data_IF_926191508978
#
_entry.id   IF_926191508978
#
_cell.length_a   1.000
_cell.length_b   1.000
_cell.length_c   1.000
_cell.angle_alpha   90.00
_cell.angle_beta   90.00
_cell.angle_gamma   90.00
#
_symmetry.space_group_name_H-M   'P 1'
#
loop_
_entity.id
_entity.type
_entity.pdbx_description
1 polymer ?
#
# COMPACT_ATOMS: atom_id res chain seq x y z
N UNK A 1 38.45 -48.49 -49.37
CA UNK A 1 38.03 -48.14 -47.56
C UNK A 1 38.17 -47.07 -47.34
N UNK A 2 37.35 -46.58 -46.80
CA UNK A 2 37.40 -44.89 -46.27
C UNK A 2 37.68 -45.21 -44.73
N UNK A 3 38.99 -44.48 -44.14
CA UNK A 3 39.03 -45.44 -42.67
C UNK A 3 38.20 -44.16 -42.34
N UNK A 4 36.93 -44.82 -41.49
CA UNK A 4 36.04 -43.95 -40.68
C UNK A 4 36.53 -43.27 -39.06
N UNK A 5 36.79 -41.54 -39.30
CA UNK A 5 37.36 -40.84 -38.33
C UNK A 5 37.05 -40.64 -37.29
N UNK A 6 37.00 -41.96 -36.24
CA UNK A 6 35.91 -41.57 -34.99
C UNK A 6 36.42 -40.29 -34.20
N UNK A 7 38.23 -40.13 -34.36
CA UNK A 7 38.49 -39.25 -33.46
C UNK A 7 37.55 -37.44 -34.15
N UNK A 8 37.12 -37.32 -35.31
CA UNK A 8 36.02 -35.92 -35.48
C UNK A 8 35.04 -36.22 -35.44
N UNK A 9 34.24 -37.49 -35.14
CA UNK A 9 32.66 -37.75 -34.71
C UNK A 9 32.60 -37.27 -33.40
N UNK A 10 33.65 -38.10 -32.03
CA UNK A 10 34.10 -37.32 -31.17
C UNK A 10 34.15 -35.93 -30.85
N UNK A 11 34.72 -35.19 -31.37
CA UNK A 11 34.73 -33.42 -31.34
C UNK A 11 33.63 -32.85 -31.49
N UNK A 12 33.08 -33.43 -32.84
CA UNK A 12 31.82 -33.06 -33.13
C UNK A 12 30.63 -33.11 -32.44
N UNK A 13 30.62 -34.72 -31.24
CA UNK A 13 29.54 -34.85 -30.33
C UNK A 13 30.24 -33.80 -28.57
N UNK A 14 31.75 -33.67 -28.44
CA UNK A 14 31.60 -33.03 -27.36
C UNK A 14 31.56 -31.63 -27.80
N UNK A 15 31.30 -30.89 -28.56
CA UNK A 15 30.89 -29.48 -29.31
C UNK A 15 29.88 -29.57 -29.03
N UNK A 16 28.41 -30.72 -29.61
CA UNK A 16 27.07 -30.33 -29.70
C UNK A 16 26.95 -30.60 -27.45
N UNK A 17 27.64 -31.36 -27.21
CA UNK A 17 27.31 -31.54 -25.78
C UNK A 17 27.72 -30.19 -24.79
N UNK A 18 28.57 -29.50 -25.51
CA UNK A 18 28.69 -27.77 -24.39
C UNK A 18 28.39 -27.19 -25.46
N UNK A 19 27.23 -26.93 -26.69
CA UNK A 19 26.40 -26.31 -26.76
C UNK A 19 25.18 -26.57 -26.11
N UNK A 20 24.38 -28.00 -26.37
CA UNK A 20 23.60 -28.04 -25.13
C UNK A 20 23.59 -27.76 -23.52
N UNK A 21 24.19 -27.87 -23.01
CA UNK A 21 24.36 -27.62 -21.53
C UNK A 21 24.65 -26.11 -21.78
N UNK A 22 25.11 -25.07 -22.23
CA UNK A 22 25.02 -24.02 -22.69
C UNK A 22 23.64 -22.88 -22.41
N UNK A 23 23.04 -23.78 -24.01
CA UNK A 23 21.79 -23.58 -24.25
C UNK A 23 20.38 -23.71 -23.43
N UNK A 24 20.84 -24.98 -22.35
CA UNK A 24 20.36 -25.75 -20.91
C UNK A 24 20.26 -24.11 -19.54
N UNK A 25 21.57 -23.86 -19.63
CA UNK A 25 21.93 -22.83 -18.57
C UNK A 25 21.17 -21.74 -19.07
N UNK A 26 21.17 -21.40 -20.47
CA UNK A 26 20.47 -19.99 -20.58
C UNK A 26 18.89 -19.87 -20.43
N UNK A 27 18.71 -20.98 -20.78
CA UNK A 27 16.97 -21.55 -20.47
C UNK A 27 16.75 -21.24 -19.12
N UNK A 28 17.41 -22.34 -18.21
CA UNK A 28 17.24 -22.25 -16.63
C UNK A 28 17.44 -20.18 -15.79
N UNK A 29 18.03 -19.79 -16.47
CA UNK A 29 18.82 -18.57 -16.15
C UNK A 29 17.80 -17.10 -16.70
N UNK A 30 16.77 -17.32 -17.96
CA UNK A 30 16.16 -16.83 -18.00
C UNK A 30 14.62 -16.84 -17.63
N UNK A 31 14.07 -18.36 -17.08
CA UNK A 31 13.21 -18.79 -16.39
C UNK A 31 13.56 -18.73 -14.64
N UNK A 32 14.60 -18.90 -14.50
CA UNK A 32 14.86 -18.03 -12.90
C UNK A 32 14.31 -16.44 -13.33
N UNK A 33 14.95 -15.51 -13.69
CA UNK A 33 15.40 -14.49 -13.67
C UNK A 33 13.47 -13.79 -14.41
N UNK A 34 12.86 -14.60 -14.75
CA UNK A 34 11.35 -13.92 -15.26
C UNK A 34 10.70 -14.78 -13.96
N UNK A 35 10.83 -15.57 -13.14
CA UNK A 35 10.11 -16.26 -11.86
C UNK A 35 10.30 -15.11 -10.72
N UNK A 36 11.39 -14.53 -10.49
CA UNK A 36 11.80 -13.58 -9.57
C UNK A 36 11.92 -12.20 -9.92
N UNK A 37 11.55 -11.91 -11.17
CA UNK A 37 10.96 -10.41 -11.46
C UNK A 37 10.62 -10.54 -12.77
N UNK A 38 9.08 -10.73 -12.44
CA UNK A 38 8.03 -10.35 -12.86
C UNK A 38 7.82 -9.35 -14.06
N UNK A 39 7.04 -9.22 -15.10
CA UNK A 39 7.06 -7.85 -15.79
C UNK A 39 5.59 -7.64 -15.09
N UNK A 40 5.84 -5.94 -15.34
CA UNK A 40 4.29 -4.79 -14.64
C UNK A 40 3.12 -6.20 -15.41
N UNK A 41 3.02 -6.06 -16.55
CA UNK A 41 1.56 -7.29 -16.84
C UNK A 41 1.45 -8.41 -16.28
N UNK A 42 2.15 -8.90 -15.96
CA UNK A 42 1.96 -10.58 -15.33
C UNK A 42 1.37 -9.71 -13.57
N UNK A 43 2.38 -9.25 -12.71
CA UNK A 43 2.27 -8.16 -11.78
C UNK A 43 -0.03 -8.14 -11.88
N UNK A 44 0.15 -6.92 -12.60
CA UNK A 44 -1.37 -6.40 -12.85
C UNK A 44 -2.15 -7.70 -13.06
N UNK A 45 -1.94 -8.51 -13.58
CA UNK A 45 -2.94 -9.58 -13.87
C UNK A 45 -3.11 -10.44 -12.62
N UNK A 46 -1.87 -10.51 -11.69
CA UNK A 46 -1.77 -11.50 -9.98
C UNK A 46 -2.66 -10.76 -10.00
N UNK A 47 -2.66 -9.73 -9.59
CA UNK A 47 -3.26 -8.17 -8.23
C UNK A 47 -4.78 -8.46 -8.99
N UNK A 48 -5.32 -8.49 -10.19
CA UNK A 48 -6.28 -7.84 -10.89
C UNK A 48 -7.17 -9.57 -9.97
N UNK A 49 -6.37 -10.69 -10.57
CA UNK A 49 -7.19 -12.06 -9.78
C UNK A 49 -7.12 -11.69 -8.43
N UNK A 50 -6.19 -11.75 -7.80
CA UNK A 50 -6.21 -11.46 -5.90
C UNK A 50 -7.52 -10.63 -5.76
N UNK A 51 -7.30 -9.64 -6.31
CA UNK A 51 -8.67 -8.69 -5.94
C UNK A 51 -10.31 -9.31 -6.32
N UNK A 52 -10.25 -9.84 -6.90
CA UNK A 52 -11.84 -10.13 -7.63
C UNK A 52 -11.80 -11.77 -6.52
N UNK A 53 -11.09 -12.46 -6.42
CA UNK A 53 -11.04 -13.99 -5.43
C UNK A 53 -11.18 -12.73 -3.88
N UNK A 54 -10.44 -11.24 -3.31
CA UNK A 54 -11.13 -11.19 -1.86
C UNK A 54 -12.26 -10.32 -2.16
N UNK A 55 -12.54 -10.47 -3.54
CA UNK A 55 -14.17 -9.25 -2.90
C UNK A 55 -15.31 -10.50 -3.28
N UNK A 56 -14.77 -11.58 -3.89
CA UNK A 56 -15.99 -12.72 -3.69
C UNK A 56 -15.92 -13.23 -2.13
N UNK A 57 -15.10 -13.54 -1.91
CA UNK A 57 -14.70 -14.04 -0.48
C UNK A 57 -15.51 -13.15 0.43
N UNK A 58 -14.99 -11.61 0.59
CA UNK A 58 -16.39 -10.44 1.29
C UNK A 58 -17.70 -10.54 0.99
N UNK A 59 -17.89 -10.70 -0.36
CA UNK A 59 -19.80 -10.81 -0.44
C UNK A 59 -20.04 -12.98 -0.03
N UNK A 60 -19.26 -13.63 0.18
CA UNK A 60 -18.98 -14.84 0.46
C UNK A 60 -19.64 -14.86 2.20
N UNK A 61 -18.97 -14.09 2.56
CA UNK A 61 -18.80 -13.89 3.91
C UNK A 61 -19.90 -12.69 4.71
N UNK A 62 -20.73 -12.29 3.74
CA UNK A 62 -21.64 -10.80 4.31
C UNK A 62 -21.11 -9.41 4.98
N UNK A 63 -19.44 -9.67 4.47
CA UNK A 63 -18.81 -8.45 5.41
C UNK A 63 -19.14 -7.11 4.72
N UNK A 64 -19.84 -6.44 5.35
CA UNK A 64 -20.38 -4.92 5.26
C UNK A 64 -18.88 -4.22 6.01
N UNK A 65 -18.80 -3.08 5.38
CA UNK A 65 -18.13 -1.68 5.78
C UNK A 65 -18.51 -1.75 7.46
N UNK A 66 -18.00 -1.58 8.33
CA UNK A 66 -18.01 -1.47 9.38
C UNK A 66 -18.37 -0.11 9.21
N UNK A 67 -19.43 0.28 10.37
CA UNK A 67 -20.11 1.40 10.86
C UNK A 67 -19.14 2.74 11.63
N UNK A 68 -18.68 3.59 11.12
CA UNK A 68 -17.42 4.48 11.61
C UNK A 68 -17.88 5.70 12.83
N UNK A 69 -18.60 5.11 13.97
CA UNK A 69 -18.93 5.99 14.91
C UNK A 69 -17.95 6.32 16.14
N UNK A 70 -18.15 7.75 16.56
CA UNK A 70 -16.69 7.89 17.68
C UNK A 70 -17.68 8.89 18.07
N UNK A 71 -16.95 9.15 19.68
CA UNK A 71 -17.56 10.19 20.49
C UNK A 71 -16.61 11.30 21.19
N UNK A 72 -15.51 10.10 21.42
CA UNK A 72 -14.03 10.16 22.35
C UNK A 72 -12.89 10.08 21.64
N UNK A 73 -11.60 9.86 22.05
CA UNK A 73 -10.33 9.48 21.44
C UNK A 73 -9.94 8.13 21.02
N UNK A 74 -10.86 7.35 21.93
CA UNK A 74 -10.88 5.74 22.57
C UNK A 74 -11.70 5.08 21.13
N UNK A 75 -12.89 5.83 21.21
CA UNK A 75 -14.02 5.38 20.69
C UNK A 75 -13.34 5.66 18.98
N UNK A 76 -12.81 6.43 18.03
CA UNK A 76 -11.91 7.02 17.45
C UNK A 76 -10.93 6.00 17.08
N UNK A 77 -10.37 5.59 17.96
CA UNK A 77 -9.27 4.56 17.95
C UNK A 77 -10.24 3.18 17.32
N UNK A 78 -11.38 2.17 18.01
CA UNK A 78 -11.39 1.39 17.90
C UNK A 78 -12.34 1.42 16.63
N UNK A 79 -12.83 2.44 16.03
CA UNK A 79 -13.27 3.03 14.61
C UNK A 79 -12.43 2.67 13.84
N UNK A 80 -11.34 3.05 13.99
CA UNK A 80 -10.16 2.98 13.33
C UNK A 80 -9.89 1.04 12.98
N UNK A 81 -9.25 0.86 13.95
CA UNK A 81 -9.01 -0.78 14.01
C UNK A 81 -10.51 -1.78 13.62
N UNK A 82 -11.78 -1.00 13.66
CA UNK A 82 -12.47 -2.22 12.68
C UNK A 82 -12.17 -1.55 11.40
N UNK A 83 -12.12 -0.31 10.74
CA UNK A 83 -11.71 -0.40 9.63
C UNK A 83 -10.74 -0.40 9.00
N UNK A 84 -10.00 -0.36 9.64
CA UNK A 84 -8.18 -1.13 9.12
C UNK A 84 -8.00 -2.97 8.89
N UNK A 85 -9.11 -3.28 9.89
CA UNK A 85 -8.98 -5.08 9.89
C UNK A 85 -10.03 -5.39 9.02
N UNK A 86 -11.34 -4.53 8.34
CA UNK A 86 -12.10 -4.86 7.13
C UNK A 86 -11.09 -4.40 6.16
N UNK A 87 -10.29 -3.96 5.72
CA UNK A 87 -9.45 -3.29 4.99
C UNK A 87 -8.09 -4.26 4.61
N UNK A 88 -7.34 -4.75 5.69
CA UNK A 88 -6.22 -5.66 5.69
C UNK A 88 -7.02 -7.22 5.39
N UNK A 89 -8.10 -7.49 5.36
CA UNK A 89 -8.68 -8.73 5.22
C UNK A 89 -8.64 -8.81 3.71
N UNK A 90 -9.05 -7.63 2.61
CA UNK A 90 -8.85 -7.33 0.93
C UNK A 90 -7.31 -7.55 1.03
N UNK A 91 -6.03 -7.26 1.74
CA UNK A 91 -5.13 -6.94 1.76
C UNK A 91 -4.10 -8.17 1.61
N UNK A 92 -2.85 -8.53 1.01
CA UNK A 92 -2.08 -9.31 1.32
C UNK A 92 -1.27 -8.47 2.12
N UNK A 93 -0.84 -9.42 3.20
CA UNK A 93 0.09 -9.34 4.54
C UNK A 93 1.05 -8.01 3.95
N UNK A 94 1.62 -8.19 2.46
CA UNK A 94 3.60 -7.65 2.54
C UNK A 94 2.42 -6.31 1.93
N UNK A 95 1.14 -6.06 1.62
CA UNK A 95 0.36 -4.53 1.53
C UNK A 95 0.34 -4.00 2.63
N UNK A 96 -0.19 -4.50 3.76
CA UNK A 96 -0.56 -4.00 5.10
C UNK A 96 0.62 -3.24 5.43
N UNK A 97 -0.46 -1.57 6.14
CA UNK A 97 0.75 -0.97 6.62
C UNK A 97 0.13 -0.95 8.05
N UNK A 98 1.10 -0.59 9.42
CA UNK A 98 1.17 -1.09 10.44
C UNK A 98 0.02 -0.22 10.82
N UNK A 99 -1.20 -0.71 11.60
CA UNK A 99 -2.33 0.12 12.27
C UNK A 99 -2.33 1.04 13.12
N UNK A 100 -0.96 1.42 14.26
CA UNK A 100 -0.80 2.60 14.98
C UNK A 100 0.03 3.70 13.77
N UNK A 101 0.41 3.52 12.84
CA UNK A 101 0.65 4.53 11.61
C UNK A 101 -0.14 5.09 11.07
N UNK A 102 -1.63 4.35 10.37
CA UNK A 102 -2.43 4.94 10.10
C UNK A 102 -3.08 5.72 11.33
N UNK A 103 -3.54 4.87 12.24
CA UNK A 103 -4.17 5.54 13.66
C UNK A 103 -3.22 7.34 13.82
N UNK A 104 -2.18 7.08 13.90
CA UNK A 104 -1.33 8.27 14.43
C UNK A 104 -1.37 9.35 13.36
N UNK A 105 -1.40 9.22 12.11
CA UNK A 105 -1.83 9.85 10.82
C UNK A 105 -3.36 10.50 10.62
N UNK A 106 -3.93 9.66 11.19
CA UNK A 106 -5.58 10.00 10.79
C UNK A 106 -5.78 10.51 12.00
N UNK A 107 -5.71 10.81 13.49
CA UNK A 107 -5.68 11.49 14.38
C UNK A 107 -5.03 12.68 14.42
N UNK A 108 -3.78 12.77 14.39
CA UNK A 108 -2.99 14.12 13.57
C UNK A 108 -3.66 15.34 12.51
N UNK A 109 -4.06 14.38 11.38
CA UNK A 109 -4.38 15.18 10.18
C UNK A 109 -5.90 15.77 10.58
N UNK A 110 -6.70 14.87 11.38
CA UNK A 110 -8.45 15.15 11.26
C UNK A 110 -8.51 15.67 12.89
N UNK A 111 -7.53 15.83 13.74
CA UNK A 111 -7.31 16.27 15.30
C UNK A 111 -8.91 15.30 15.77
N UNK A 112 -8.26 13.84 15.52
CA UNK A 112 -9.72 13.06 16.58
C UNK A 112 -10.43 12.72 15.22
N UNK A 113 -10.87 13.05 14.06
CA UNK A 113 -11.58 13.02 12.78
C UNK A 113 -12.46 14.41 13.48
N UNK A 114 -12.36 15.59 14.20
CA UNK A 114 -13.05 16.51 14.69
C UNK A 114 -13.72 17.74 13.77
N UNK A 115 -12.29 17.61 13.07
CA UNK A 115 -11.85 18.30 11.50
C UNK A 115 -13.05 18.51 10.58
N UNK A 116 -13.19 20.36 9.82
CA UNK A 116 -14.48 19.92 9.10
C UNK A 116 -13.90 18.74 7.96
N UNK A 117 -12.83 18.64 7.44
CA UNK A 117 -12.84 17.78 6.34
C UNK A 117 -13.03 16.34 6.62
N UNK A 118 -13.00 16.30 7.90
CA UNK A 118 -12.96 14.42 8.74
C UNK A 118 -15.10 14.64 9.00
N UNK A 119 -15.59 15.62 8.92
CA UNK A 119 -17.06 15.63 9.25
C UNK A 119 -17.81 15.92 8.26
N UNK A 120 -17.50 16.58 7.46
CA UNK A 120 -18.15 17.33 5.75
C UNK A 120 -17.57 16.14 4.76
N UNK A 121 -16.25 15.91 4.41
CA UNK A 121 -15.56 15.09 3.34
C UNK A 121 -15.93 13.91 3.73
N UNK A 122 -15.12 13.55 5.23
CA UNK A 122 -15.24 11.41 5.30
C UNK A 122 -13.67 11.18 5.16
N UNK A 123 -12.74 12.99 4.77
CA UNK A 123 -11.41 12.79 5.09
C UNK A 123 -10.70 12.38 6.14
N UNK A 124 -9.70 11.60 6.42
CA UNK A 124 -8.48 11.41 7.68
C UNK A 124 -7.76 12.31 7.65
N UNK A 125 -7.31 12.59 6.19
CA UNK A 125 -5.83 12.55 6.00
C UNK A 125 -5.70 13.83 5.16
N UNK A 126 -6.50 14.76 4.54
CA UNK A 126 -6.28 15.70 3.96
C UNK A 126 -5.52 15.17 2.43
N UNK A 127 -6.24 14.06 2.02
CA UNK A 127 -6.14 14.10 0.66
C UNK A 127 -6.92 14.78 -0.46
N UNK A 128 -6.34 15.13 -1.43
CA UNK A 128 -6.45 16.09 -1.97
C UNK A 128 -6.68 15.65 -3.53
N UNK A 129 -7.87 16.37 -4.37
CA UNK A 129 -7.94 16.26 -5.99
C UNK A 129 -7.16 17.17 -6.45
N UNK A 130 -6.92 16.94 -7.45
CA UNK A 130 -6.60 17.89 -8.64
C UNK A 130 -7.43 17.92 -9.99
N UNK A 131 -8.81 17.18 -10.03
CA UNK A 131 -9.73 16.97 -10.82
C UNK A 131 -10.89 17.86 -10.20
N UNK A 132 -11.20 18.72 -10.85
CA UNK A 132 -12.48 19.41 -10.46
C UNK A 132 -13.95 18.58 -10.44
N UNK A 133 -13.66 17.68 -11.23
CA UNK A 133 -15.45 16.91 -11.24
C UNK A 133 -15.08 15.83 -10.34
N UNK A 134 -14.10 15.53 -9.84
CA UNK A 134 -14.01 14.84 -8.27
C UNK A 134 -14.40 15.53 -7.21
N UNK A 135 -15.72 14.12 -6.37
CA UNK A 135 -16.19 15.16 -5.55
C UNK A 135 -15.45 15.95 -4.53
N UNK A 136 -15.18 17.41 -4.24
CA UNK A 136 -14.24 18.13 -3.39
C UNK A 136 -14.88 18.92 -1.81
N UNK A 137 -14.05 19.49 -1.34
CA UNK A 137 -14.52 20.50 -0.51
C UNK A 137 -13.03 21.37 -0.76
N UNK A 138 -13.92 22.92 -0.60
CA UNK A 138 -13.03 24.24 -0.96
C UNK A 138 -12.16 24.11 0.14
N UNK A 139 -10.78 24.76 0.28
CA UNK A 139 -10.65 25.74 2.06
C UNK A 139 -11.22 26.81 2.24
N UNK A 140 -11.36 26.85 3.81
CA UNK A 140 -12.14 27.94 3.77
C UNK A 140 -11.86 29.35 3.38
N UNK A 141 -12.44 30.29 3.23
CA UNK A 141 -12.15 31.49 2.35
C UNK A 141 -11.87 30.92 0.92
N UNK A 142 -12.08 30.50 0.40
CA UNK A 142 -11.86 30.13 -0.75
C UNK A 142 -13.07 29.56 -1.66
N UNK A 143 -13.89 31.10 -2.75
CA UNK A 143 -14.93 30.39 -3.65
C UNK A 143 -14.63 30.14 -4.71
N UNK A 144 -13.79 30.01 -5.36
CA UNK A 144 -13.79 29.49 -6.50
C UNK A 144 -12.30 28.85 -6.76
N UNK A 145 -12.34 27.60 -8.12
CA UNK A 145 -11.65 26.16 -7.85
C UNK A 145 -9.87 26.83 -7.78
N UNK A 146 -8.78 26.75 -6.87
CA UNK A 146 -7.76 27.09 -7.11
C UNK A 146 -7.24 26.17 -7.78
N UNK A 147 -7.50 25.16 -8.52
CA UNK A 147 -7.12 24.25 -9.10
C UNK A 147 -6.23 22.80 -8.42
N UNK A 148 -6.89 22.89 -7.02
CA UNK A 148 -6.83 21.19 -6.36
C UNK A 148 -8.40 21.70 -5.07
N UNK A 149 -8.41 20.81 -4.45
CA UNK A 149 -9.79 20.41 -4.01
C UNK A 149 -9.50 19.74 -2.39
N UNK A 150 -10.14 19.45 -1.59
CA UNK A 150 -9.89 17.82 -0.78
C UNK A 150 -11.13 17.43 -0.68
N UNK A 151 -10.85 16.09 -1.22
CA UNK A 151 -11.59 15.05 -1.91
C UNK A 151 -12.96 14.50 -1.06
N UNK A 152 -13.83 14.43 -1.19
CA UNK A 152 -14.67 13.94 -0.32
C UNK A 152 -15.13 12.72 -0.47
N UNK A 153 -14.96 12.24 0.68
CA UNK A 153 -15.01 10.35 0.24
C UNK A 153 -17.03 9.70 1.03
N UNK A 154 -17.45 8.29 0.14
CA UNK A 154 -18.47 8.53 1.31
C UNK A 154 -18.74 7.75 2.01
N UNK A 155 -17.35 7.01 2.99
CA UNK A 155 -17.15 6.67 4.22
C UNK A 155 -15.70 7.40 4.44
N UNK A 156 -15.84 7.17 6.12
CA UNK A 156 -14.28 7.88 6.33
C UNK A 156 -13.43 6.64 6.54
N UNK A 157 -13.97 5.26 6.12
CA UNK A 157 -13.01 3.97 5.98
C UNK A 157 -13.10 3.99 4.52
N UNK A 158 -13.18 4.77 3.32
CA UNK A 158 -12.89 4.89 2.01
C UNK A 158 -11.72 5.84 2.20
N UNK A 159 -11.92 6.88 3.16
CA UNK A 159 -10.48 7.93 2.83
C UNK A 159 -9.29 6.93 3.86
N UNK A 160 -9.28 6.03 4.45
CA UNK A 160 -8.31 5.13 4.96
C UNK A 160 -7.78 3.95 4.01
N UNK A 161 -8.62 3.46 3.25
CA UNK A 161 -8.52 2.21 1.79
C UNK A 161 -7.89 3.40 1.03
N UNK A 162 -8.38 4.60 0.47
CA UNK A 162 -7.40 5.37 -0.60
C UNK A 162 -6.12 5.75 0.23
N UNK A 163 -5.70 6.67 1.70
CA UNK A 163 -4.55 6.28 2.13
C UNK A 163 -3.26 5.08 2.07
N UNK A 164 -4.35 4.09 2.14
CA UNK A 164 -2.98 2.45 2.44
C UNK A 164 -3.02 2.59 0.62
N UNK A 165 -4.07 2.64 -0.29
CA UNK A 165 -3.51 2.82 -1.48
C UNK A 165 -2.44 3.64 -2.10
N UNK A 166 -2.83 5.35 -2.13
CA UNK A 166 -1.54 5.85 -1.90
C UNK A 166 -0.21 5.29 -1.24
N UNK A 167 -0.08 4.93 -0.25
CA UNK A 167 1.48 4.18 0.37
C UNK A 167 1.70 2.76 -0.35
N UNK A 168 0.24 2.14 -1.05
CA UNK A 168 1.16 0.87 -1.75
C UNK A 168 1.54 1.56 -3.40
N UNK A 169 0.81 2.67 -3.92
CA UNK A 169 1.30 2.47 -5.42
C UNK A 169 1.49 3.98 -5.82
N UNK A 170 1.84 4.72 -5.26
CA UNK A 170 2.07 6.00 -5.33
C UNK A 170 4.06 6.12 -5.38
N UNK A 171 4.21 6.68 -6.32
CA UNK A 171 6.05 6.82 -6.66
C UNK A 171 6.71 7.59 -5.29
N UNK A 172 6.17 8.37 -4.92
CA UNK A 172 6.66 9.42 -3.30
C UNK A 172 6.85 8.38 -2.83
N UNK A 173 6.34 7.12 -2.29
CA UNK A 173 6.65 6.12 -1.11
C UNK A 173 7.17 5.09 -1.81
N UNK A 174 8.12 4.89 -3.01
CA UNK A 174 8.84 3.81 -2.74
C UNK A 174 9.69 3.49 -1.79
N UNK A 175 10.40 4.60 -0.77
CA UNK A 175 11.41 4.19 0.02
C UNK A 175 10.38 3.45 1.72
N UNK A 176 9.22 3.75 1.57
CA UNK A 176 8.16 2.96 2.58
C UNK A 176 7.63 2.17 2.28
N UNK A 177 8.05 1.68 0.96
CA UNK A 177 7.53 0.49 0.65
C UNK A 177 8.51 -0.92 0.65
N UNK A 178 10.02 -0.05 0.54
CA UNK A 178 11.29 -0.85 0.35
C UNK A 178 11.58 -0.85 1.76
N UNK A 179 11.46 -0.10 2.76
CA UNK A 179 11.66 -0.31 4.37
C UNK A 179 10.47 -1.54 5.21
N UNK A 180 9.32 -1.31 4.54
CA UNK A 180 8.22 -2.44 5.06
C UNK A 180 8.29 -3.72 4.34
N UNK A 181 8.90 -3.98 3.68
CA UNK A 181 9.28 -5.54 3.43
C UNK A 181 10.50 -6.37 4.59
N UNK A 182 11.31 -4.97 5.31
CA UNK A 182 12.25 -5.49 6.46
C UNK A 182 11.43 -4.98 7.85
N UNK A 183 11.10 -4.40 7.71
CA UNK A 183 10.39 -4.45 9.36
C UNK A 183 8.50 -3.94 9.53
N UNK A 184 8.27 -3.73 10.43
CA UNK A 184 6.51 -3.55 10.68
C UNK A 184 6.69 -2.46 11.70
N UNK A 185 7.71 -1.73 12.35
CA UNK A 185 7.84 -0.44 12.97
C UNK A 185 7.15 0.26 12.61
N UNK A 186 6.25 0.88 13.02
CA UNK A 186 5.73 2.18 12.49
C UNK A 186 6.60 3.40 12.93
N UNK A 187 7.28 3.19 13.91
CA UNK A 187 8.03 4.91 14.10
C UNK A 187 9.35 4.38 13.18
N UNK A 188 10.12 3.61 12.69
CA UNK A 188 10.73 3.43 11.68
C UNK A 188 10.38 3.92 10.08
N UNK A 189 8.60 3.45 10.24
CA UNK A 189 8.58 3.63 8.33
C UNK A 189 8.01 5.51 8.51
N UNK A 190 7.18 5.74 9.62
CA UNK A 190 6.94 7.28 9.74
C UNK A 190 7.81 7.78 9.19
N UNK A 191 9.00 7.66 8.96
CA UNK A 191 10.21 8.49 8.84
C UNK A 191 10.58 8.55 7.32
N UNK A 192 9.74 7.95 6.79
CA UNK A 192 9.90 7.46 5.26
C UNK A 192 8.92 8.02 4.60
N UNK A 193 8.08 8.70 5.25
CA UNK A 193 7.32 9.52 4.56
C UNK A 193 6.91 10.97 4.65
N UNK A 194 8.33 11.45 4.48
CA UNK A 194 8.85 13.05 4.45
C UNK A 194 8.43 13.63 3.05
N UNK A 195 7.54 13.02 2.49
CA UNK A 195 6.77 13.64 1.19
C UNK A 195 5.37 14.06 1.40
N UNK A 196 5.00 12.99 2.55
CA UNK A 196 3.33 13.47 3.03
C UNK A 196 3.06 14.84 3.50
N UNK A 197 3.52 15.51 4.07
CA UNK A 197 3.39 16.86 4.81
C UNK A 197 5.23 17.67 4.53
N UNK A 198 4.67 19.10 3.94
CA UNK A 198 5.60 19.84 3.85
C UNK A 198 5.89 20.37 5.58
N UNK A 199 5.33 19.78 6.50
CA UNK A 199 5.29 20.70 7.95
C UNK A 199 7.15 20.09 8.29
N UNK A 200 7.68 20.70 9.16
CA UNK A 200 8.59 20.85 9.84
C UNK A 200 8.66 19.40 10.88
N UNK A 201 9.11 18.50 11.10
CA UNK A 201 9.17 17.41 12.32
C UNK A 201 7.92 16.56 12.22
N UNK A 202 7.46 16.44 11.22
CA UNK A 202 6.01 15.98 10.40
C UNK A 202 6.03 14.75 11.37
N UNK A 203 7.12 13.62 11.09
CA UNK A 203 7.64 12.29 11.96
C UNK A 203 7.77 12.52 13.27
N UNK A 204 7.83 13.31 13.89
CA UNK A 204 8.33 13.65 15.40
C UNK A 204 6.88 13.85 16.50
N UNK A 205 5.95 14.53 15.10
CA UNK A 205 4.57 14.78 15.81
C UNK A 205 3.55 13.52 15.65
N UNK A 206 3.67 12.91 13.99
CA UNK A 206 3.02 11.38 14.32
C UNK A 206 3.85 10.39 15.50
N UNK A 207 5.08 10.01 15.76
CA UNK A 207 5.41 9.48 16.31
C UNK A 207 5.07 9.77 18.16
N UNK A 208 5.10 10.95 18.26
CA UNK A 208 3.92 11.81 19.50
C UNK A 208 2.64 10.95 19.66
N UNK A 209 1.69 10.81 18.30
CA UNK A 209 0.57 10.74 18.09
C UNK A 209 0.32 9.41 18.18
N UNK A 210 1.00 8.06 17.83
CA UNK A 210 1.38 6.78 18.01
C UNK A 210 1.77 6.42 19.32
N UNK A 211 2.85 7.22 20.23
CA UNK A 211 2.54 7.32 21.60
C UNK A 211 1.84 7.50 22.36
N UNK A 212 0.95 8.56 22.55
CA UNK A 212 -0.44 9.08 23.02
C UNK A 212 -1.51 7.03 22.61
N UNK A 213 -1.52 6.94 21.16
CA UNK A 213 -2.45 5.97 21.34
C UNK A 213 -2.21 4.86 22.28
N UNK A 214 -0.71 4.19 21.88
CA UNK A 214 -0.78 2.72 23.01
C UNK A 214 -0.44 3.59 24.07
N UNK A 215 -0.88 4.37 24.83
CA UNK A 215 -0.97 4.52 26.46
C UNK A 215 -2.17 4.80 26.03
N UNK A 216 -3.41 4.71 25.38
CA UNK A 216 -4.67 4.77 25.81
C UNK A 216 -5.23 3.52 25.95
N UNK A 217 -4.23 2.50 25.06
CA UNK A 217 -5.15 1.12 24.90
C UNK A 217 -4.60 0.66 26.25
N UNK A 218 -3.34 0.88 26.27
CA UNK A 218 -3.02 0.22 28.03
C UNK A 218 -3.75 0.72 28.61
N UNK A 219 -4.66 1.74 28.68
CA UNK A 219 -5.12 2.08 30.14
C UNK A 219 -6.25 1.44 29.94
N UNK A 220 -7.15 1.08 28.95
CA UNK A 220 -8.07 -0.02 28.95
C UNK A 220 -8.45 -1.76 28.91
#
# INVERSE_FOLDING_TARGET
MAKFNWHRLLEKAWLYTKIFFAVLTLMVAAYAYGTYNPNQTAKAVVNEELDLFYMKKIEEMDLQEPEFTYHNDIQFIRAMHKCINYINFTLPKHKRVPYEMIIGQAALESGWGTSRFAKEANNLFGIRTWTKETPHLLPVGIEKWPGWGVRVFPSKCDSVKEYVRLLNEHPAYKDFRELRLKTNDPIALIKTLDKFSTTKDYDVRVIRMIKKIRKLEESE
#
